data_IF_081608896279
#
_entry.id   IF_081608896279
#
_cell.length_a   1.000
_cell.length_b   1.000
_cell.length_c   1.000
_cell.angle_alpha   90.00
_cell.angle_beta   90.00
_cell.angle_gamma   90.00
#
_symmetry.space_group_name_H-M   'P 1'
#
loop_
_entity.id
_entity.type
_entity.pdbx_description
1 polymer ?
#
# COMPACT_ATOMS: atom_id res chain seq x y z
N UNK A 1 8.68 2.20 20.53
CA UNK A 1 7.85 1.67 19.79
C UNK A 1 7.11 1.87 18.51
N UNK A 2 6.88 1.46 17.40
CA UNK A 2 6.39 1.85 16.39
C UNK A 2 4.69 1.74 17.07
N UNK A 3 4.30 2.79 16.38
CA UNK A 3 2.60 2.81 17.13
C UNK A 3 2.09 1.87 15.94
N UNK A 4 0.49 1.51 16.32
CA UNK A 4 0.29 0.68 15.26
C UNK A 4 -0.73 1.36 14.56
N UNK A 5 -0.74 0.71 13.08
CA UNK A 5 -1.07 1.45 12.31
C UNK A 5 -3.06 1.17 12.10
N UNK A 6 -3.57 2.92 12.04
CA UNK A 6 -5.01 2.43 11.77
C UNK A 6 -5.18 2.44 10.69
N UNK A 7 -6.78 2.02 10.22
CA UNK A 7 -6.87 2.48 8.94
C UNK A 7 -7.28 3.69 8.74
N UNK A 8 -8.36 4.22 7.31
CA UNK A 8 -8.38 5.19 6.81
C UNK A 8 -9.71 6.16 7.92
N UNK A 9 -10.10 5.58 7.81
CA UNK A 9 -11.25 5.48 9.02
C UNK A 9 -11.13 5.79 10.70
N UNK A 10 -9.38 5.88 11.21
CA UNK A 10 -8.84 6.08 12.15
C UNK A 10 -9.25 4.27 13.69
N UNK A 11 -9.53 3.71 12.70
CA UNK A 11 -9.77 2.04 13.75
C UNK A 11 -8.25 1.61 13.50
N UNK A 12 -8.30 0.90 15.08
CA UNK A 12 -7.26 -0.41 15.02
C UNK A 12 -7.67 -1.42 14.34
N UNK A 13 -6.52 -2.19 14.06
CA UNK A 13 -7.25 -3.62 13.75
C UNK A 13 -7.87 -4.55 14.90
N UNK A 14 -9.41 -5.09 13.97
CA UNK A 14 -10.13 -5.98 14.72
C UNK A 14 -9.42 -7.03 15.68
N UNK A 15 -8.27 -7.37 15.05
CA UNK A 15 -7.45 -8.39 16.41
C UNK A 15 -6.74 -7.55 17.58
N UNK A 16 -6.34 -6.19 17.49
CA UNK A 16 -5.45 -5.01 18.86
C UNK A 16 -7.48 -4.91 19.60
N UNK A 17 -8.53 -4.79 18.82
CA UNK A 17 -9.50 -4.53 19.52
C UNK A 17 -10.27 -6.04 19.93
N UNK A 18 -9.79 -6.67 19.47
CA UNK A 18 -10.16 -7.71 20.14
C UNK A 18 -9.20 -8.29 21.21
N UNK A 19 -8.36 -8.27 20.96
CA UNK A 19 -7.20 -8.55 22.46
C UNK A 19 -7.21 -7.71 23.66
N UNK A 20 -7.37 -6.67 23.00
CA UNK A 20 -7.38 -5.41 24.33
C UNK A 20 -9.04 -5.79 25.33
N UNK A 21 -9.78 -5.59 24.30
CA UNK A 21 -11.09 -6.45 25.02
C UNK A 21 -11.45 -7.51 25.98
N UNK A 22 -10.99 -8.51 25.22
CA UNK A 22 -10.51 -10.17 25.83
C UNK A 22 -9.45 -9.56 27.31
N UNK A 23 -8.55 -8.74 27.07
CA UNK A 23 -7.83 -8.31 28.43
C UNK A 23 -8.54 -7.57 29.66
N UNK A 24 -9.06 -6.61 28.85
CA UNK A 24 -10.11 -6.43 29.69
C UNK A 24 -11.19 -6.71 30.33
N UNK A 25 -12.23 -7.58 30.13
CA UNK A 25 -12.84 -8.65 30.60
C UNK A 25 -12.27 -9.78 31.62
N UNK A 26 -11.05 -10.26 31.33
CA UNK A 26 -10.10 -10.72 31.69
C UNK A 26 -9.75 -10.12 33.52
N UNK A 27 -9.38 -9.58 33.10
CA UNK A 27 -9.19 -8.48 34.49
C UNK A 27 -10.42 -8.36 35.46
N UNK A 28 -11.49 -7.75 35.14
CA UNK A 28 -12.51 -7.67 35.66
C UNK A 28 -13.51 -8.84 36.27
N UNK A 29 -12.77 -10.40 35.20
CA UNK A 29 -13.31 -11.39 35.94
C UNK A 29 -12.53 -11.42 36.93
N UNK A 30 -10.95 -11.48 36.80
CA UNK A 30 -10.14 -11.88 37.85
C UNK A 30 -10.25 -11.37 39.24
N UNK A 31 -10.90 -9.83 39.27
CA UNK A 31 -11.37 -9.04 40.54
C UNK A 31 -12.67 -9.44 40.88
N UNK A 32 -13.80 -9.71 40.50
CA UNK A 32 -15.23 -10.03 40.71
C UNK A 32 -14.99 -11.73 41.05
N UNK A 33 -14.70 -12.78 40.05
CA UNK A 33 -14.64 -13.85 40.53
C UNK A 33 -13.66 -14.73 40.37
N UNK A 34 -12.75 -14.30 41.04
CA UNK A 34 -11.16 -15.34 40.42
C UNK A 34 -11.00 -16.64 40.39
N UNK A 35 -11.87 -17.57 40.68
CA UNK A 35 -11.77 -18.99 40.15
C UNK A 35 -12.80 -19.14 39.25
N UNK A 36 -13.15 -18.13 38.33
CA UNK A 36 -14.11 -18.24 37.25
C UNK A 36 -13.24 -19.11 36.04
N UNK A 37 -13.80 -20.94 35.55
CA UNK A 37 -12.89 -21.49 34.76
C UNK A 37 -12.38 -20.64 33.62
N UNK A 38 -13.68 -19.53 32.97
CA UNK A 38 -13.39 -18.83 31.41
C UNK A 38 -11.99 -17.85 31.76
N UNK A 39 -11.77 -17.31 32.92
CA UNK A 39 -10.30 -16.48 33.14
C UNK A 39 -9.25 -17.57 32.28
N UNK A 40 -9.03 -18.71 32.09
CA UNK A 40 -8.00 -19.33 31.59
C UNK A 40 -8.20 -19.61 30.19
N UNK A 41 -9.08 -19.88 29.56
CA UNK A 41 -9.57 -20.23 28.30
C UNK A 41 -9.44 -18.67 27.58
N UNK A 42 -9.63 -17.26 28.62
CA UNK A 42 -9.44 -16.36 27.84
C UNK A 42 -8.06 -15.63 28.07
N UNK A 43 -7.21 -16.14 29.07
CA UNK A 43 -5.79 -16.17 29.31
C UNK A 43 -4.93 -16.93 27.58
N UNK A 44 -5.90 -17.64 27.98
CA UNK A 44 -4.84 -18.44 26.05
C UNK A 44 -4.85 -18.22 24.88
N UNK A 45 -5.71 -17.74 25.04
CA UNK A 45 -6.39 -16.86 23.53
C UNK A 45 -5.46 -15.42 23.82
N UNK A 46 -5.47 -14.90 24.39
CA UNK A 46 -4.79 -13.61 24.64
C UNK A 46 -3.62 -13.41 24.65
N UNK A 47 -2.31 -15.14 25.03
CA UNK A 47 -1.21 -15.68 24.86
C UNK A 47 -1.29 -15.77 23.51
N UNK A 48 -2.33 -16.85 22.86
CA UNK A 48 -2.07 -17.69 21.27
C UNK A 48 -1.65 -15.78 20.51
N UNK A 49 -2.58 -14.94 20.79
CA UNK A 49 -3.09 -13.78 20.05
C UNK A 49 -1.32 -12.72 20.07
N UNK A 50 -1.06 -12.48 21.20
CA UNK A 50 0.53 -12.31 21.33
C UNK A 50 1.27 -12.92 21.12
N UNK A 51 1.59 -13.89 20.60
CA UNK A 51 2.43 -14.85 20.11
C UNK A 51 2.39 -14.73 18.46
N UNK A 52 1.22 -14.81 18.11
CA UNK A 52 0.94 -14.78 17.38
C UNK A 52 1.65 -13.28 15.65
N UNK A 53 1.02 -12.25 17.43
CA UNK A 53 2.26 -11.10 17.08
C UNK A 53 3.50 -11.23 16.85
N UNK A 54 3.90 -11.61 17.94
CA UNK A 54 5.53 -11.74 17.69
C UNK A 54 6.02 -12.42 17.16
N UNK A 55 5.16 -13.55 16.49
CA UNK A 55 6.09 -14.54 15.91
C UNK A 55 6.01 -13.90 14.10
N UNK A 56 4.87 -12.85 13.96
CA UNK A 56 5.10 -12.47 12.78
C UNK A 56 3.77 -13.51 11.82
N UNK A 57 3.12 -14.29 12.48
CA UNK A 57 2.25 -15.08 12.09
C UNK A 57 0.31 -13.57 12.37
N UNK A 58 0.98 -13.01 13.13
CA UNK A 58 -0.64 -12.42 12.60
C UNK A 58 0.16 -10.51 12.40
N UNK A 59 -0.21 -10.11 11.19
CA UNK A 59 -0.15 -8.84 11.14
C UNK A 59 -0.79 -7.82 11.81
N UNK A 60 -0.13 -7.14 12.16
CA UNK A 60 -1.08 -5.56 12.56
C UNK A 60 -1.17 -4.77 11.95
N UNK A 61 -0.76 -5.03 10.85
CA UNK A 61 -0.66 -3.32 9.44
C UNK A 61 -1.98 -3.59 8.74
N UNK A 62 -2.53 -2.83 8.58
CA UNK A 62 -3.58 -2.38 7.66
C UNK A 62 -3.12 -2.60 6.36
N UNK A 63 -2.10 -1.99 6.14
CA UNK A 63 -1.24 -2.71 5.32
C UNK A 63 -0.89 -4.62 5.12
N UNK A 64 -2.63 -5.07 5.04
CA UNK A 64 -2.54 -6.20 4.78
C UNK A 64 -1.64 -6.30 3.40
N UNK A 65 -0.90 -7.34 3.44
CA UNK A 65 -0.03 -7.74 2.34
C UNK A 65 -0.79 -7.68 0.74
N UNK A 66 -1.64 -7.12 0.54
CA UNK A 66 -2.46 -6.83 -0.14
C UNK A 66 -1.95 -5.24 -0.86
N UNK A 67 -1.84 -4.82 -0.01
CA UNK A 67 -1.22 -3.15 -0.10
C UNK A 67 0.13 -2.52 -0.04
N UNK A 68 1.18 -3.58 0.75
CA UNK A 68 2.33 -3.79 0.77
C UNK A 68 3.02 -4.22 -0.85
N UNK A 69 2.44 -5.13 -1.47
CA UNK A 69 2.50 -5.79 -2.74
C UNK A 69 1.88 -4.79 -3.68
N UNK A 70 1.45 -4.23 -3.47
CA UNK A 70 1.02 -2.91 -4.95
C UNK A 70 1.53 -1.89 -4.79
N UNK A 71 2.57 -1.37 -4.30
CA UNK A 71 3.89 -0.21 -3.75
C UNK A 71 3.46 0.74 -3.22
N UNK A 72 4.52 1.88 -3.04
CA UNK A 72 3.94 3.12 -2.32
C UNK A 72 4.28 4.24 -3.27
N UNK A 73 3.62 5.32 -3.89
CA UNK A 73 3.50 6.14 -5.01
C UNK A 73 4.25 7.17 -4.30
N UNK A 74 5.61 7.57 -4.45
CA UNK A 74 6.24 8.92 -4.65
C UNK A 74 6.50 9.71 -5.70
N UNK A 75 6.16 11.02 -5.16
CA UNK A 75 6.52 12.20 -6.14
C UNK A 75 7.82 12.57 -6.10
N UNK A 76 8.37 12.58 -7.19
CA UNK A 76 10.14 12.81 -7.57
C UNK A 76 10.00 14.09 -7.87
N UNK A 77 9.52 14.54 -9.40
CA UNK A 77 9.61 15.65 -9.63
C UNK A 77 7.97 16.08 -10.20
N UNK A 78 7.34 16.91 -9.28
CA UNK A 78 6.22 17.35 -9.38
C UNK A 78 6.24 19.07 -9.43
N UNK A 79 5.94 19.32 -11.27
CA UNK A 79 5.76 20.75 -11.58
C UNK A 79 4.62 21.22 -11.56
N UNK A 80 3.61 20.33 -12.04
CA UNK A 80 2.06 21.22 -11.87
C UNK A 80 1.46 19.99 -12.77
N UNK A 81 1.28 18.38 -13.12
CA UNK A 81 0.66 17.97 -13.32
C UNK A 81 -0.83 17.94 -12.31
N UNK A 82 -1.71 18.07 -13.14
CA UNK A 82 -3.23 18.05 -12.62
C UNK A 82 -3.60 16.79 -13.20
N UNK A 83 -3.10 15.63 -13.72
CA UNK A 83 -2.83 14.38 -14.01
C UNK A 83 -1.96 13.57 -13.11
N UNK A 84 -2.11 13.07 -12.17
CA UNK A 84 -1.16 12.26 -11.32
C UNK A 84 -1.49 10.66 -11.46
N UNK A 85 -0.91 10.04 -11.15
CA UNK A 85 -0.91 8.51 -10.62
C UNK A 85 -1.46 8.19 -9.02
N UNK A 86 -2.53 7.77 -9.01
CA UNK A 86 -3.51 7.97 -7.29
C UNK A 86 -4.33 6.40 -7.08
N UNK A 87 -3.80 5.70 -7.53
CA UNK A 87 -4.23 3.87 -7.67
C UNK A 87 -3.12 3.05 -8.15
N UNK A 88 -2.92 1.93 -7.55
CA UNK A 88 -2.03 0.94 -7.74
C UNK A 88 -3.22 -0.06 -7.70
N UNK A 89 -3.38 -1.49 -8.41
CA UNK A 89 -4.00 -2.48 -8.82
C UNK A 89 -2.94 -3.49 -8.90
N UNK A 90 -3.24 -4.63 -8.43
CA UNK A 90 -2.50 -6.44 -8.85
C UNK A 90 -1.49 -6.26 -7.62
N UNK A 91 -0.80 -7.55 -8.19
CA UNK A 91 0.74 -7.98 -7.04
C UNK A 91 1.50 -7.81 -7.83
N UNK A 92 2.53 -7.38 -6.90
CA UNK A 92 4.01 -7.68 -7.94
C UNK A 92 4.21 -8.65 -7.77
N UNK A 93 5.12 -8.97 -8.66
CA UNK A 93 5.41 -10.31 -8.90
C UNK A 93 6.86 -10.60 -9.54
N UNK A 94 7.62 -10.01 -8.05
CA UNK A 94 9.26 -9.95 -8.35
C UNK A 94 9.52 -10.31 -6.87
N UNK A 95 10.86 -10.67 -7.08
CA UNK A 95 11.50 -11.45 -5.28
C UNK A 95 12.18 -10.28 -5.22
N UNK A 96 12.00 -9.63 -3.97
CA UNK A 96 12.92 -8.14 -3.13
C UNK A 96 12.17 -7.03 -3.80
N UNK A 97 13.09 -6.27 -3.61
CA UNK A 97 12.58 -4.74 -4.03
C UNK A 97 12.89 -4.43 -5.26
N UNK A 98 12.13 -3.64 -5.57
CA UNK A 98 12.57 -2.19 -6.89
C UNK A 98 11.80 -1.17 -6.84
N UNK A 99 12.29 -0.49 -7.72
CA UNK A 99 12.03 1.17 -7.83
C UNK A 99 11.56 0.61 -9.42
N UNK A 100 10.21 1.48 -9.44
CA UNK A 100 9.50 1.76 -10.70
C UNK A 100 9.32 3.14 -10.74
N UNK A 101 10.24 3.90 -11.80
CA UNK A 101 10.20 5.15 -12.02
C UNK A 101 9.32 5.25 -13.32
N UNK A 102 8.09 6.09 -13.20
CA UNK A 102 6.85 6.73 -14.12
C UNK A 102 7.08 8.17 -14.25
N UNK A 103 7.44 8.51 -15.57
CA UNK A 103 7.40 9.95 -16.13
C UNK A 103 6.36 10.40 -17.24
N UNK A 104 5.83 11.62 -16.97
CA UNK A 104 5.54 12.27 -18.62
C UNK A 104 6.44 12.46 -19.17
N UNK A 105 5.45 12.01 -20.57
CA UNK A 105 6.57 12.50 -22.09
C UNK A 105 6.50 13.62 -22.70
N UNK A 106 4.76 13.59 -22.74
CA UNK A 106 4.17 14.34 -23.60
C UNK A 106 3.02 14.80 -22.34
N UNK A 107 3.47 16.39 -22.56
CA UNK A 107 1.89 17.07 -21.69
C UNK A 107 0.74 16.75 -22.27
N UNK A 108 -0.65 17.18 -22.08
CA UNK A 108 -1.63 17.26 -22.56
C UNK A 108 -2.89 16.61 -21.45
N UNK A 109 -3.52 16.45 -22.00
CA UNK A 109 -5.09 15.89 -21.76
C UNK A 109 -5.09 14.72 -21.57
N UNK A 110 -6.01 13.93 -20.74
CA UNK A 110 -6.55 12.50 -21.08
C UNK A 110 -6.92 11.87 -22.52
N UNK A 111 -6.37 11.47 -22.79
CA UNK A 111 -6.48 10.56 -24.26
C UNK A 111 -5.09 10.91 -25.10
N UNK A 112 -4.49 12.18 -24.72
CA UNK A 112 -3.25 12.89 -25.29
C UNK A 112 -2.07 12.78 -25.10
N UNK A 113 -1.65 12.94 -23.39
CA UNK A 113 -0.74 12.60 -22.65
C UNK A 113 0.03 11.33 -22.75
N UNK A 114 1.15 11.23 -22.92
CA UNK A 114 1.72 10.01 -22.71
C UNK A 114 2.57 9.76 -21.18
N UNK A 115 2.68 8.51 -20.97
CA UNK A 115 3.84 8.48 -19.96
C UNK A 115 4.73 6.66 -20.25
N UNK A 116 5.83 7.01 -19.89
CA UNK A 116 6.40 5.55 -20.00
C UNK A 116 7.44 5.28 -18.53
N UNK A 117 7.65 3.88 -18.54
CA UNK A 117 8.08 3.41 -16.87
C UNK A 117 9.34 2.80 -17.32
N UNK A 118 9.78 3.07 -16.49
CA UNK A 118 11.21 2.08 -16.09
C UNK A 118 11.41 1.31 -15.11
N UNK A 119 12.28 0.09 -14.87
CA UNK A 119 12.44 -0.56 -13.83
C UNK A 119 13.80 -0.99 -13.31
N UNK A 120 14.13 -1.36 -11.94
CA UNK A 120 16.20 -1.40 -11.97
C UNK A 120 15.73 -2.76 -12.13
N UNK A 121 15.15 -3.85 -12.07
CA UNK A 121 15.39 -5.47 -11.63
C UNK A 121 15.95 -5.55 -10.50
N UNK A 122 15.84 -4.57 -9.84
CA UNK A 122 16.43 -5.02 -8.04
C UNK A 122 18.24 -4.45 -8.37
N UNK A 123 18.37 -4.09 -9.09
CA UNK A 123 20.17 -3.04 -9.75
C UNK A 123 19.45 -1.66 -9.61
N UNK A 124 20.57 -0.89 -8.55
CA UNK A 124 19.93 0.53 -8.68
C UNK A 124 20.89 1.63 -9.69
N UNK A 125 21.66 0.31 -10.60
CA UNK A 125 21.89 0.96 -11.38
C UNK A 125 21.35 0.67 -12.88
N UNK A 126 20.80 -0.10 -12.75
CA UNK A 126 19.89 -0.67 -14.38
C UNK A 126 18.99 0.84 -14.09
N UNK A 127 18.43 0.65 -15.54
CA UNK A 127 16.87 1.63 -15.99
C UNK A 127 16.74 1.27 -17.41
N UNK A 128 15.76 0.38 -16.72
CA UNK A 128 15.11 -0.90 -18.13
C UNK A 128 14.09 -0.13 -18.45
N UNK A 129 13.79 0.28 -19.99
CA UNK A 129 12.31 0.68 -20.32
C UNK A 129 11.30 -0.47 -20.44
N UNK A 130 10.32 -0.30 -19.77
CA UNK A 130 9.40 -1.58 -20.02
C UNK A 130 8.23 -1.12 -20.91
N UNK A 131 7.67 0.00 -20.71
CA UNK A 131 6.61 0.82 -21.49
C UNK A 131 7.14 2.43 -21.89
N UNK A 132 7.13 2.29 -23.06
CA UNK A 132 7.38 3.55 -23.89
C UNK A 132 5.87 4.55 -24.45
N UNK A 133 5.69 6.13 -24.08
CA UNK A 133 4.88 6.56 -24.72
C UNK A 133 3.31 6.16 -24.73
N UNK A 134 2.76 5.59 -23.57
CA UNK A 134 1.73 5.16 -23.68
C UNK A 134 1.04 5.98 -23.08
N UNK A 135 -0.66 5.98 -23.78
CA UNK A 135 -1.48 7.05 -23.62
C UNK A 135 -2.48 7.02 -22.55
N UNK A 136 -2.52 8.30 -21.64
CA UNK A 136 -3.19 7.70 -20.35
C UNK A 136 -4.52 8.38 -20.44
N UNK A 137 -5.41 7.15 -20.04
CA UNK A 137 -6.76 6.96 -20.45
C UNK A 137 -7.67 7.25 -19.15
N UNK A 138 -7.19 7.26 -18.26
CA UNK A 138 -7.66 7.55 -16.85
C UNK A 138 -8.52 6.10 -16.08
N UNK A 139 -8.04 5.19 -17.02
CA UNK A 139 -8.14 3.50 -16.51
C UNK A 139 -7.12 3.05 -16.01
N UNK A 140 -7.66 1.70 -15.41
CA UNK A 140 -6.09 0.94 -15.09
C UNK A 140 -5.42 0.43 -16.12
N UNK A 141 -4.49 1.14 -16.21
CA UNK A 141 -3.28 0.29 -17.34
C UNK A 141 -1.92 -0.29 -16.74
N UNK A 142 -1.51 -1.22 -17.43
CA UNK A 142 -0.33 -2.06 -17.09
C UNK A 142 1.22 -0.47 -16.56
N UNK A 143 1.63 -1.41 -15.58
CA UNK A 143 2.77 -0.34 -15.08
C UNK A 143 3.75 -1.68 -15.12
N UNK A 144 4.29 -2.23 -14.55
CA UNK A 144 5.52 -3.54 -14.28
C UNK A 144 4.74 -4.30 -13.35
N UNK A 145 5.52 -6.12 -13.45
CA UNK A 145 5.75 -6.86 -13.06
C UNK A 145 4.39 -7.24 -12.14
N UNK A 146 3.14 -7.41 -13.50
CA UNK A 146 1.89 -7.53 -13.25
C UNK A 146 1.09 -6.36 -12.27
N UNK A 147 1.41 -5.67 -12.01
CA UNK A 147 0.94 -4.24 -11.66
C UNK A 147 -0.27 -3.44 -12.28
N UNK A 148 -0.84 -2.42 -11.89
CA UNK A 148 -1.45 -1.89 -13.04
C UNK A 148 -1.64 -0.37 -11.85
N UNK A 149 -1.49 0.50 -13.18
CA UNK A 149 -1.67 2.55 -12.33
C UNK A 149 -3.12 2.83 -13.17
N UNK A 150 -2.89 3.69 -12.07
CA UNK A 150 -4.39 4.61 -12.66
C UNK A 150 -3.92 5.44 -12.50
N UNK A 151 -4.12 6.81 -13.36
CA UNK A 151 -4.07 8.20 -13.40
C UNK A 151 -5.37 8.72 -13.22
N UNK A 152 -5.58 9.91 -12.16
CA UNK A 152 -6.72 10.40 -11.74
C UNK A 152 -6.33 12.08 -12.14
N UNK A 153 -7.56 12.66 -12.54
CA UNK A 153 -7.20 14.43 -12.92
C UNK A 153 -8.15 14.26 -14.51
N UNK A 154 -8.33 15.40 -14.80
CA UNK A 154 -8.59 15.93 -16.45
C UNK A 154 -9.94 15.44 -16.95
N UNK A 155 -11.19 15.35 -15.85
CA UNK A 155 -12.29 14.98 -16.08
C UNK A 155 -12.88 16.32 -16.78
N UNK A 156 -12.46 17.51 -16.20
CA UNK A 156 -12.89 18.88 -17.09
C UNK A 156 -12.54 18.51 -18.15
N UNK A 157 -11.95 18.18 -18.77
CA UNK A 157 -11.05 18.09 -20.12
C UNK A 157 -9.98 19.82 -20.81
N UNK A 158 -9.75 20.44 -19.59
CA UNK A 158 -8.96 21.39 -19.17
C UNK A 158 -7.21 20.57 -18.70
N UNK A 159 -8.03 20.17 -17.43
CA UNK A 159 -6.44 19.55 -16.80
C UNK A 159 -5.64 18.92 -17.23
N UNK A 160 -4.75 19.34 -17.69
CA UNK A 160 -3.58 18.44 -18.11
C UNK A 160 -2.37 18.09 -17.49
N UNK A 161 -1.34 16.85 -17.79
CA UNK A 161 -0.07 16.39 -17.56
C UNK A 161 0.64 17.50 -18.02
N UNK A 162 1.63 17.31 -16.71
CA UNK A 162 2.76 18.44 -17.25
C UNK A 162 4.06 17.23 -17.57
N UNK A 163 4.44 17.73 -18.95
CA UNK A 163 5.91 17.13 -19.32
C UNK A 163 6.99 16.90 -18.28
N UNK A 164 7.51 15.81 -18.40
CA UNK A 164 8.85 15.61 -17.03
C UNK A 164 8.17 15.68 -15.56
N UNK A 165 7.18 15.49 -15.38
CA UNK A 165 6.49 14.84 -14.38
C UNK A 165 6.69 13.22 -13.78
N UNK A 166 8.04 13.23 -12.81
CA UNK A 166 7.90 11.93 -12.41
C UNK A 166 7.93 11.27 -10.97
N UNK A 167 7.22 10.24 -10.89
CA UNK A 167 6.96 9.46 -9.62
C UNK A 167 7.81 8.00 -9.82
N UNK A 168 8.15 7.62 -8.41
CA UNK A 168 8.71 6.15 -8.48
C UNK A 168 7.82 5.83 -7.31
N UNK A 169 7.48 4.26 -8.01
CA UNK A 169 6.85 3.70 -7.22
C UNK A 169 7.98 2.23 -6.23
N UNK A 170 7.91 2.35 -5.50
CA UNK A 170 8.45 1.39 -4.48
C UNK A 170 7.90 -0.32 -4.30
N UNK A 171 8.15 -1.35 -4.66
CA UNK A 171 7.60 -2.70 -4.64
C UNK A 171 8.14 -3.45 -4.42
N UNK A 172 7.16 -3.86 -3.43
CA UNK A 172 8.21 -5.76 -2.81
C UNK A 172 7.59 -6.61 -3.02
N UNK A 173 8.28 -7.65 -3.58
CA UNK A 173 7.69 -9.01 -4.00
C UNK A 173 7.56 -10.12 -2.53
#
# INVERSE_FOLDING_TARGET
>A
AKEIAKDREGNYPFIVIRCTALIAVNLLLKTQDPDNPVIESFQAEIDEIIEGINSGKISLTHQITADSSKGIIRDVTYTSSKIRPVELRGRASLNGFDNIKVKIIDAGVLGTCTYSVWTKDGDLLKNNQVITAEKINGDFQTLAYGLQIRFAGGIDGTTQAAALDEWEIEVYG
#
